data_IF_336548253738
#
_entry.id   IF_336548253738
#
_cell.length_a   1.000
_cell.length_b   1.000
_cell.length_c   1.000
_cell.angle_alpha   90.00
_cell.angle_beta   90.00
_cell.angle_gamma   90.00
#
_symmetry.space_group_name_H-M   'P 1'
#
loop_
_entity.id
_entity.type
_entity.pdbx_description
1 polymer ?
#
# COMPACT_ATOMS: atom_id res chain seq x y z
N UNK A 1 -1.08 -10.73 28.14
CA UNK A 1 -0.71 -9.68 28.25
C UNK A 1 -0.99 -8.95 26.73
N UNK A 2 -1.86 -7.77 26.26
CA UNK A 2 -1.45 -6.55 25.49
C UNK A 2 -2.45 -6.92 24.26
N UNK A 3 -3.28 -7.87 23.76
CA UNK A 3 -4.18 -7.83 22.46
C UNK A 3 -4.80 -6.49 22.21
N UNK A 4 -5.08 -5.71 23.10
CA UNK A 4 -5.34 -4.24 23.46
C UNK A 4 -4.77 -3.68 22.23
N UNK A 5 -3.40 -3.23 22.92
CA UNK A 5 -1.95 -2.19 22.20
C UNK A 5 -2.09 -2.53 20.49
N UNK A 6 -2.32 -3.65 20.15
CA UNK A 6 -1.79 -4.04 18.65
C UNK A 6 -3.48 -3.25 18.36
N UNK A 7 -4.37 -3.43 18.81
CA UNK A 7 -5.96 -3.15 17.69
C UNK A 7 -5.52 -1.84 18.06
N UNK A 8 -5.64 -1.23 19.21
CA UNK A 8 -5.63 0.27 18.60
C UNK A 8 -3.94 1.05 17.82
N UNK A 9 -2.94 0.50 17.65
CA UNK A 9 -2.47 0.75 16.79
C UNK A 9 -2.50 0.36 15.37
N UNK A 10 -3.42 -0.47 14.78
CA UNK A 10 -4.12 -0.64 13.31
C UNK A 10 -5.13 0.17 13.68
N UNK A 11 -6.34 0.20 14.21
CA UNK A 11 -7.14 1.55 14.21
C UNK A 11 -6.73 2.73 14.06
N UNK A 12 -5.75 3.02 14.85
CA UNK A 12 -4.76 4.88 14.67
C UNK A 12 -4.45 4.62 12.80
N UNK A 13 -3.88 3.83 12.24
CA UNK A 13 -3.51 3.84 11.34
C UNK A 13 -4.82 3.83 10.40
N UNK A 14 -5.75 3.46 10.34
CA UNK A 14 -6.66 3.25 9.40
C UNK A 14 -7.15 4.83 9.59
N UNK A 15 -7.73 5.16 10.51
CA UNK A 15 -8.07 6.27 11.17
C UNK A 15 -7.04 7.61 10.18
N UNK A 16 -6.04 7.39 10.26
CA UNK A 16 -5.17 7.77 9.64
C UNK A 16 -5.04 8.02 8.49
N UNK A 17 -5.72 7.35 7.62
CA UNK A 17 -5.64 6.66 5.92
C UNK A 17 -6.83 7.30 5.81
N UNK A 18 -7.84 7.30 6.23
CA UNK A 18 -9.41 7.98 6.16
C UNK A 18 -9.39 9.06 5.83
N UNK A 19 -8.42 9.71 6.91
CA UNK A 19 -8.33 11.39 7.22
C UNK A 19 -7.60 11.95 6.11
N UNK A 20 -6.68 10.85 5.09
CA UNK A 20 -6.75 11.46 3.83
C UNK A 20 -7.10 11.83 2.58
N UNK A 21 -6.67 12.90 1.90
CA UNK A 21 -7.63 13.54 0.67
C UNK A 21 -7.64 11.83 0.15
N UNK A 22 -8.67 11.75 -1.24
CA UNK A 22 -8.45 10.37 -2.19
C UNK A 22 -7.65 10.64 -3.19
N UNK A 23 -7.40 11.83 -3.31
CA UNK A 23 -5.95 12.29 -4.33
C UNK A 23 -4.69 11.28 -3.89
N UNK A 24 -4.57 11.26 -1.85
CA UNK A 24 -3.28 10.89 -1.21
C UNK A 24 -3.43 9.82 -1.18
N UNK A 25 -4.65 9.24 -0.58
CA UNK A 25 -5.03 7.46 -0.56
C UNK A 25 -4.48 6.91 -2.01
N UNK A 26 -5.33 7.02 -2.98
CA UNK A 26 -5.36 6.44 -4.41
C UNK A 26 -3.73 6.43 -4.41
N UNK A 27 -2.89 7.34 -4.83
CA UNK A 27 -1.67 8.08 -4.77
C UNK A 27 -0.67 6.26 -3.82
N UNK A 28 -0.68 6.61 -2.70
CA UNK A 28 -0.55 6.07 -1.65
C UNK A 28 -1.00 4.22 -1.99
N UNK A 29 -2.40 4.10 -2.29
CA UNK A 29 -2.60 2.55 -2.54
C UNK A 29 -1.76 2.16 -4.31
N UNK A 30 -1.90 3.30 -5.02
CA UNK A 30 -1.18 3.09 -6.30
C UNK A 30 0.19 2.61 -6.14
N UNK A 31 0.93 3.48 -5.26
CA UNK A 31 2.49 3.59 -4.78
C UNK A 31 3.00 1.30 -4.17
N UNK A 32 2.12 1.07 -3.40
CA UNK A 32 1.91 0.13 -2.54
C UNK A 32 1.37 -0.96 -3.97
N UNK A 33 1.03 -0.72 -4.61
CA UNK A 33 0.50 -1.88 -6.02
C UNK A 33 1.49 -2.14 -6.68
N UNK A 34 2.31 -0.81 -7.04
CA UNK A 34 3.73 -1.05 -7.97
C UNK A 34 4.85 -1.81 -7.32
N UNK A 35 5.01 -1.17 -6.07
CA UNK A 35 6.03 -1.69 -4.94
C UNK A 35 5.72 -3.66 -4.98
N UNK A 36 4.72 -4.04 -5.02
CA UNK A 36 4.26 -5.22 -4.44
C UNK A 36 4.79 -6.10 -5.96
N UNK A 37 3.74 -5.43 -6.53
CA UNK A 37 4.14 -5.86 -8.13
C UNK A 37 5.14 -6.41 -8.75
N UNK A 38 6.13 -5.37 -8.46
CA UNK A 38 7.59 -4.97 -9.01
C UNK A 38 8.20 -5.82 -8.13
N UNK A 39 8.30 -6.02 -6.71
CA UNK A 39 8.77 -7.22 -6.04
C UNK A 39 8.60 -8.39 -6.25
N UNK A 40 7.62 -8.85 -6.58
CA UNK A 40 6.99 -10.26 -7.40
C UNK A 40 8.41 -10.38 -8.83
N UNK A 41 8.34 -9.76 -9.16
CA UNK A 41 9.24 -9.61 -10.58
C UNK A 41 11.04 -9.62 -10.00
N UNK A 42 11.29 -8.76 -9.23
CA UNK A 42 12.37 -8.28 -8.34
C UNK A 42 12.77 -8.93 -7.73
N UNK A 43 12.90 -9.96 -7.31
CA UNK A 43 13.23 -10.07 -6.08
C UNK A 43 14.55 -9.64 -5.06
N UNK A 44 15.27 -9.20 -5.87
CA UNK A 44 16.76 -8.53 -5.17
C UNK A 44 16.41 -6.94 -5.18
N UNK A 45 15.20 -6.14 -5.47
CA UNK A 45 14.82 -4.96 -5.11
C UNK A 45 14.77 -4.83 -3.39
N UNK A 46 15.61 -4.61 -2.54
CA UNK A 46 15.53 -4.83 -1.17
C UNK A 46 14.18 -3.40 -0.98
N UNK A 47 13.40 -3.27 -0.21
CA UNK A 47 12.95 -2.42 0.68
C UNK A 47 13.32 -1.76 0.97
N UNK A 48 13.41 0.34 1.13
CA UNK A 48 14.20 0.95 2.20
C UNK A 48 13.30 0.44 3.54
N UNK A 49 12.74 1.64 4.71
CA UNK A 49 12.28 1.42 5.84
C UNK A 49 10.85 2.10 5.08
N UNK A 50 10.74 3.06 4.03
CA UNK A 50 9.74 3.95 3.53
C UNK A 50 8.92 3.07 2.35
N UNK A 51 9.63 2.11 1.50
CA UNK A 51 9.22 0.96 0.78
C UNK A 51 8.39 0.05 1.54
N UNK A 52 8.96 -0.35 2.95
CA UNK A 52 8.36 -0.89 3.95
C UNK A 52 6.55 -0.07 4.33
N UNK A 53 6.64 0.43 4.92
CA UNK A 53 5.83 1.75 5.25
C UNK A 53 4.47 1.64 4.00
N UNK A 54 5.08 1.65 2.81
CA UNK A 54 4.29 1.84 1.47
C UNK A 54 3.63 0.08 1.52
N UNK A 55 4.35 -0.87 2.52
CA UNK A 55 3.78 -2.26 2.08
C UNK A 55 2.37 -2.71 2.99
N UNK A 56 2.54 -1.80 4.18
CA UNK A 56 1.33 -1.66 4.72
C UNK A 56 0.21 -1.20 4.62
N UNK A 57 -0.15 0.00 3.86
CA UNK A 57 -1.32 0.67 3.06
C UNK A 57 -2.46 -0.63 2.56
N UNK A 58 -1.79 -1.68 1.50
CA UNK A 58 -2.90 -2.38 0.91
C UNK A 58 -3.77 -3.30 2.29
N UNK A 59 -2.60 -3.46 3.30
CA UNK A 59 -3.79 -3.87 4.79
C UNK A 59 -4.25 -3.55 5.36
N UNK A 60 -3.69 -1.78 5.73
CA UNK A 60 -4.69 -1.53 6.61
C UNK A 60 -6.03 -0.94 5.54
N UNK A 61 -5.88 -0.58 4.43
CA UNK A 61 -6.87 -0.92 3.03
C UNK A 61 -7.79 -1.71 3.56
N UNK A 62 -7.90 -3.51 3.25
CA UNK A 62 -8.18 -4.25 3.35
C UNK A 62 -8.78 -4.54 5.06
N UNK A 63 -8.38 -4.12 6.16
CA UNK A 63 -8.64 -4.56 7.35
C UNK A 63 -9.77 -3.06 7.62
N UNK A 64 -9.18 -1.92 7.22
CA UNK A 64 -10.58 -1.36 7.31
C UNK A 64 -11.39 -1.53 6.99
N UNK A 65 -11.75 -2.08 5.51
CA UNK A 65 -13.19 -2.21 4.36
C UNK A 65 -13.53 -3.63 5.76
N UNK A 66 -13.05 -4.95 5.94
CA UNK A 66 -13.40 -6.03 5.72
C UNK A 66 -13.65 -5.70 7.59
N UNK A 67 -13.02 -5.16 8.52
CA UNK A 67 -13.60 -5.05 9.74
C UNK A 67 -14.25 -3.86 10.32
N UNK A 68 -14.53 -3.45 9.01
CA UNK A 68 -15.95 -1.81 9.18
C UNK A 68 -15.23 -0.85 10.43
N UNK A 69 -13.78 -0.85 10.31
CA UNK A 69 -13.06 -0.04 10.87
C UNK A 69 -13.12 1.70 10.53
N UNK A 70 -13.00 1.83 9.16
CA UNK A 70 -13.45 2.86 8.40
C UNK A 70 -14.82 3.99 8.66
N UNK A 71 -15.23 4.56 8.76
CA UNK A 71 -16.30 5.97 8.14
C UNK A 71 -16.27 6.03 7.06
N UNK A 72 -15.66 5.62 5.81
CA UNK A 72 -15.20 5.56 4.37
C UNK A 72 -15.47 4.32 3.69
N UNK A 73 -16.55 3.60 3.54
CA UNK A 73 -16.05 2.41 2.89
C UNK A 73 -15.89 2.46 1.24
N UNK A 74 -16.34 3.65 0.68
CA UNK A 74 -16.69 3.92 -0.52
C UNK A 74 -15.08 4.61 -0.73
N UNK A 75 -14.29 5.85 0.09
CA UNK A 75 -13.13 5.92 -0.46
C UNK A 75 -12.40 4.45 -0.43
N UNK A 76 -12.25 3.64 0.67
CA UNK A 76 -11.31 2.30 0.95
C UNK A 76 -11.39 1.42 -0.55
N UNK A 77 -12.77 1.06 -1.03
CA UNK A 77 -12.59 0.40 -1.80
C UNK A 77 -12.18 1.08 -2.92
N UNK A 78 -12.04 2.47 -3.77
CA UNK A 78 -11.35 2.69 -4.62
C UNK A 78 -10.00 2.76 -4.49
N UNK A 79 -9.79 3.07 -3.28
CA UNK A 79 -8.03 2.84 -2.99
C UNK A 79 -7.39 1.27 -3.28
N UNK A 80 -8.43 0.30 -2.94
CA UNK A 80 -8.23 -1.19 -2.78
C UNK A 80 -8.38 -1.41 -4.55
N UNK A 81 -8.99 -0.87 -5.11
CA UNK A 81 -8.90 -0.78 -6.85
C UNK A 81 -7.84 -0.09 -7.28
N UNK A 82 -7.74 0.80 -7.28
CA UNK A 82 -6.36 1.77 -7.60
C UNK A 82 -5.28 0.57 -7.24
N UNK A 83 -5.11 -0.12 -5.91
CA UNK A 83 -4.05 -1.11 -5.71
C UNK A 83 -3.84 -2.28 -6.28
N UNK A 84 -5.43 -3.00 -6.63
CA UNK A 84 -5.37 -4.45 -7.61
C UNK A 84 -4.69 -3.84 -9.16
N UNK A 85 -5.11 -2.75 -9.45
CA UNK A 85 -5.06 -2.31 -10.87
C UNK A 85 -3.57 -2.12 -10.94
N UNK A 86 -2.92 -1.14 -9.99
CA UNK A 86 -1.50 -1.16 -9.85
C UNK A 86 -1.01 -2.09 -10.02
N UNK A 87 -1.09 -3.25 -9.26
CA UNK A 87 -0.06 -4.32 -8.67
C UNK A 87 -0.57 -5.52 -9.82
N UNK A 88 -1.51 -5.76 -10.54
CA UNK A 88 -1.46 -6.37 -11.78
C UNK A 88 -0.70 -5.73 -12.55
N UNK A 89 -0.83 -4.69 -12.88
CA UNK A 89 -0.29 -3.61 -14.12
C UNK A 89 2.06 -3.75 -14.05
N UNK A 90 2.25 -3.95 -12.86
CA UNK A 90 2.97 -4.24 -12.30
C UNK A 90 4.10 -5.25 -12.41
N UNK A 91 3.30 -6.27 -12.18
CA UNK A 91 3.40 -7.79 -11.86
C UNK A 91 3.34 -8.11 -13.42
N UNK A 92 3.16 -8.00 -14.19
CA UNK A 92 3.31 -8.00 -15.99
C UNK A 92 4.29 -7.37 -16.83
N UNK A 93 4.70 -6.12 -16.31
CA UNK A 93 4.96 -4.99 -17.40
C UNK A 93 6.40 -5.66 -17.24
N UNK A 94 7.15 -5.26 -18.43
CA UNK A 94 7.97 -5.89 -19.13
C UNK A 94 9.16 -4.52 -18.89
N UNK A 95 9.36 -3.94 -17.86
CA UNK A 95 10.42 -2.86 -17.57
C UNK A 95 11.43 -3.62 -16.31
N UNK A 96 12.37 -3.00 -16.49
CA UNK A 96 13.93 -3.81 -16.27
C UNK A 96 13.71 -3.47 -14.66
N UNK A 97 14.16 -4.19 -14.01
CA UNK A 97 14.32 -3.71 -11.98
C UNK A 97 14.66 -2.29 -12.03
N UNK A 98 15.74 -2.06 -12.74
CA UNK A 98 16.66 -0.66 -12.68
C UNK A 98 15.81 0.41 -12.79
N UNK A 99 14.91 0.44 -14.06
CA UNK A 99 13.70 1.26 -14.50
C UNK A 99 12.54 1.11 -13.71
N UNK A 100 12.17 0.39 -12.47
CA UNK A 100 11.27 0.00 -11.94
C UNK A 100 11.70 0.81 -10.49
N UNK A 101 13.28 0.60 -9.69
CA UNK A 101 13.45 1.02 -8.84
C UNK A 101 13.80 2.63 -9.22
N UNK A 102 14.12 3.44 -10.36
CA UNK A 102 14.21 4.82 -10.51
C UNK A 102 13.34 5.35 -10.79
N UNK A 103 11.64 4.69 -10.95
CA UNK A 103 10.68 5.32 -10.64
C UNK A 103 10.04 5.82 -8.71
N UNK A 104 10.80 5.12 -7.97
CA UNK A 104 11.00 5.17 -6.44
C UNK A 104 11.92 4.85 -6.23
N UNK A 105 13.09 6.08 -6.08
CA UNK A 105 14.15 5.75 -6.12
C UNK A 105 14.85 5.68 -4.30
N UNK A 106 13.31 6.41 -3.76
CA UNK A 106 13.40 6.16 -2.30
C UNK A 106 13.16 4.89 -1.74
N UNK A 107 12.19 4.07 -2.57
CA UNK A 107 11.34 3.08 -1.56
C UNK A 107 12.41 1.86 -1.79
N UNK A 108 12.90 2.21 -2.50
CA UNK A 108 14.03 0.60 -2.67
C UNK A 108 15.48 1.21 -2.40
N UNK A 109 16.61 -0.06 -1.92
CA UNK A 109 18.18 -0.19 -1.68
C UNK A 109 18.58 -0.55 -2.88
#
# INVERSE_FOLDING_TARGET
MSAASAGQGEQQNINFLARMSDARLNSAARMAGDLVGVRQRCPALRPTEDGKAIFAVPVLLYDGRDKHLTPDPRKFNMAIHTYERAFAMAAQRSASCQSERAKYPKLYR
#
